data_IF_488968364113
#
_entry.id   IF_488968364113
#
_cell.length_a   1.000
_cell.length_b   1.000
_cell.length_c   1.000
_cell.angle_alpha   90.00
_cell.angle_beta   90.00
_cell.angle_gamma   90.00
#
_symmetry.space_group_name_H-M   'P 1'
#
loop_
_entity.id
_entity.type
_entity.pdbx_description
1 polymer ?
#
# COMPACT_ATOMS: atom_id res chain seq x y z
N UNK A 1 7.92 -8.56 -12.95
CA UNK A 1 8.00 -7.19 -12.30
C UNK A 1 7.03 -6.56 -11.70
N UNK A 2 6.16 -8.04 -10.44
CA UNK A 2 5.27 -7.78 -9.77
C UNK A 2 5.49 -7.50 -8.78
N UNK A 3 6.47 -8.45 -7.87
CA UNK A 3 6.51 -8.74 -6.41
C UNK A 3 7.92 -7.90 -6.27
N UNK A 4 8.51 -7.06 -6.60
CA UNK A 4 10.12 -6.11 -5.87
C UNK A 4 8.83 -4.86 -5.81
N UNK A 5 7.87 -4.29 -6.33
CA UNK A 5 6.99 -3.23 -5.51
C UNK A 5 6.32 -3.59 -4.25
N UNK A 6 6.00 -4.67 -4.26
CA UNK A 6 5.20 -4.50 -2.38
C UNK A 6 6.37 -4.64 -1.47
N UNK A 7 7.12 -5.58 -1.77
CA UNK A 7 8.01 -5.71 -0.68
C UNK A 7 8.56 -4.17 -0.16
N UNK A 8 9.47 -3.19 -1.56
CA UNK A 8 9.75 -2.03 -1.19
C UNK A 8 8.41 -1.30 -0.67
N UNK A 9 7.36 -1.29 -0.90
CA UNK A 9 6.00 -0.44 -0.22
C UNK A 9 6.22 -0.73 1.25
N UNK A 10 5.88 -2.00 1.28
CA UNK A 10 6.18 -2.54 2.81
C UNK A 10 7.49 -1.61 4.22
N UNK A 11 8.57 -1.70 3.04
CA UNK A 11 9.94 -1.25 3.93
C UNK A 11 9.21 0.32 4.05
N UNK A 12 8.61 0.81 2.85
CA UNK A 12 8.57 2.83 3.21
C UNK A 12 7.43 3.05 4.67
N UNK A 13 6.05 1.76 4.93
CA UNK A 13 5.12 1.80 5.75
C UNK A 13 5.75 1.61 6.71
N UNK A 14 6.86 0.92 7.35
CA UNK A 14 7.45 0.67 7.99
C UNK A 14 8.74 2.18 8.72
N UNK A 15 9.18 2.52 7.82
CA UNK A 15 10.16 3.92 7.64
C UNK A 15 9.06 4.90 7.99
N UNK A 16 7.72 5.21 7.57
CA UNK A 16 6.67 6.27 7.80
C UNK A 16 6.47 5.98 9.03
N UNK A 17 6.20 5.22 9.82
CA UNK A 17 5.41 4.68 11.17
C UNK A 17 6.33 5.30 12.14
N UNK A 18 7.59 4.61 11.74
CA UNK A 18 9.14 5.12 12.75
C UNK A 18 9.65 6.53 12.80
N UNK A 19 9.55 7.27 11.58
CA UNK A 19 9.63 8.29 11.22
C UNK A 19 9.43 9.77 11.78
N UNK A 20 7.92 9.32 12.02
CA UNK A 20 6.57 10.69 12.25
C UNK A 20 6.62 10.49 14.00
N UNK A 21 6.59 8.85 14.53
CA UNK A 21 6.83 8.94 15.97
C UNK A 21 7.69 8.32 16.24
N UNK A 22 8.21 8.78 17.92
CA UNK A 22 9.20 7.59 18.47
C UNK A 22 7.64 7.04 19.16
N UNK A 23 8.16 5.48 19.44
CA UNK A 23 7.57 4.79 20.21
C UNK A 23 8.45 4.37 21.83
N UNK A 24 8.06 4.74 22.60
CA UNK A 24 8.88 4.34 23.71
C UNK A 24 8.42 3.20 24.14
N UNK A 25 7.64 1.99 23.76
CA UNK A 25 7.35 0.42 24.29
C UNK A 25 6.96 0.36 22.65
N UNK A 26 7.17 -1.25 22.63
CA UNK A 26 6.74 -1.89 21.22
C UNK A 26 5.46 -2.48 21.13
N UNK A 27 4.62 -2.46 22.29
CA UNK A 27 3.27 -2.59 22.99
C UNK A 27 2.66 -1.11 22.35
N UNK A 28 3.18 -0.19 22.11
CA UNK A 28 2.65 1.02 21.48
C UNK A 28 2.93 0.81 20.15
N UNK A 29 3.61 0.50 19.61
CA UNK A 29 4.05 0.46 18.16
C UNK A 29 2.89 -0.76 17.52
N UNK A 30 3.16 -1.96 18.02
CA UNK A 30 2.12 -2.92 17.77
C UNK A 30 0.48 -2.28 17.61
N UNK A 31 -0.29 -1.68 18.91
CA UNK A 31 -1.07 -0.72 18.28
C UNK A 31 -1.52 -0.05 17.68
N UNK A 32 0.03 0.42 17.36
CA UNK A 32 -0.32 2.03 16.26
C UNK A 32 -0.59 1.47 15.04
N UNK A 33 0.80 0.45 14.42
CA UNK A 33 0.48 -0.42 12.80
C UNK A 33 -0.72 -0.83 12.81
N UNK A 34 -1.68 -1.64 12.84
CA UNK A 34 -2.55 -1.70 12.41
C UNK A 34 -3.63 -0.93 12.04
N UNK A 35 -3.36 0.25 12.63
CA UNK A 35 -4.09 1.51 12.36
C UNK A 35 -3.87 2.59 11.16
N UNK A 36 -2.41 2.68 11.23
CA UNK A 36 -1.71 3.01 10.17
C UNK A 36 -2.03 2.51 9.20
N UNK A 37 -1.51 1.25 8.72
CA UNK A 37 -2.02 0.23 8.08
C UNK A 37 -2.81 0.06 7.32
N UNK A 38 -4.05 0.61 7.86
CA UNK A 38 -5.68 0.58 7.63
C UNK A 38 -5.92 1.57 6.69
N UNK A 39 -5.42 3.21 7.59
CA UNK A 39 -5.59 3.97 6.67
C UNK A 39 -4.34 4.68 5.91
N UNK A 40 -3.31 3.50 5.16
CA UNK A 40 -3.03 3.58 4.47
C UNK A 40 -3.09 3.69 3.37
N UNK A 41 -3.16 2.34 3.14
CA UNK A 41 -3.95 1.08 2.37
C UNK A 41 -5.36 1.73 1.66
N UNK A 42 -6.32 2.09 2.49
CA UNK A 42 -7.84 2.62 2.26
C UNK A 42 -8.04 3.85 2.45
N UNK A 43 -7.51 4.85 2.93
CA UNK A 43 -7.83 6.40 2.89
C UNK A 43 -6.95 7.13 2.63
N UNK A 44 -5.75 6.89 2.68
CA UNK A 44 -4.81 8.19 2.30
C UNK A 44 -4.19 8.09 0.87
N UNK A 45 -4.27 8.83 0.10
CA UNK A 45 -3.88 9.04 -1.29
C UNK A 45 -2.23 9.10 -1.37
N UNK A 46 -1.74 8.43 -2.48
CA UNK A 46 -0.42 8.72 -2.21
C UNK A 46 0.04 9.28 -3.69
N UNK A 47 0.97 10.70 -4.06
CA UNK A 47 1.31 11.17 -4.75
C UNK A 47 1.73 9.99 -5.61
N UNK A 48 2.29 9.24 -5.66
CA UNK A 48 3.28 8.23 -6.49
C UNK A 48 2.51 6.97 -7.28
N UNK A 49 1.21 6.96 -6.99
CA UNK A 49 0.14 6.48 -7.21
C UNK A 49 -0.98 7.42 -8.03
N UNK A 50 -0.40 8.64 -8.29
CA UNK A 50 -1.32 9.23 -8.77
C UNK A 50 -2.31 9.99 -8.31
N UNK A 51 -2.27 10.09 -6.56
CA UNK A 51 -3.15 10.69 -5.52
C UNK A 51 -4.28 9.40 -5.52
N UNK A 52 -4.24 8.22 -5.78
CA UNK A 52 -4.88 6.92 -5.18
C UNK A 52 -4.43 6.71 -3.88
N UNK A 53 -5.59 5.91 -3.33
CA UNK A 53 -4.67 5.15 -2.59
C UNK A 53 -4.43 3.37 -3.12
N UNK A 54 -3.50 2.89 -2.08
CA UNK A 54 -2.92 1.55 -2.32
C UNK A 54 -4.11 0.42 -3.11
N UNK A 55 -5.13 0.22 -2.11
CA UNK A 55 -6.02 -0.91 -2.56
C UNK A 55 -6.63 0.03 -3.83
N UNK A 56 -6.76 1.06 -4.34
CA UNK A 56 -7.68 1.49 -5.15
C UNK A 56 -6.37 1.49 -6.50
N UNK A 57 -5.04 1.51 -6.54
CA UNK A 57 -4.25 1.42 -7.14
C UNK A 57 -4.39 -0.39 -7.57
N UNK A 58 -4.26 -1.09 -6.75
CA UNK A 58 -4.57 -2.72 -7.16
C UNK A 58 -5.64 -2.99 -7.63
N UNK A 59 -6.48 -2.47 -7.12
CA UNK A 59 -7.60 -3.15 -7.96
C UNK A 59 -7.73 -2.88 -9.51
N UNK A 60 -7.15 -1.55 -9.35
CA UNK A 60 -7.17 -0.48 -10.82
C UNK A 60 -5.92 -1.58 -11.85
N UNK A 61 -5.08 -2.06 -11.71
CA UNK A 61 -4.03 -2.64 -11.98
C UNK A 61 -5.04 -4.15 -12.13
N UNK A 62 -5.55 -5.01 -11.34
CA UNK A 62 -6.14 -5.88 -11.88
C UNK A 62 -7.36 -6.13 -12.79
N UNK A 63 -7.99 -4.62 -12.72
CA UNK A 63 -9.13 -5.02 -13.81
C UNK A 63 -8.34 -5.05 -15.20
N UNK A 64 -7.51 -4.41 -14.89
CA UNK A 64 -6.62 -3.47 -16.63
C UNK A 64 -5.77 -5.00 -16.72
N UNK A 65 -5.25 -6.04 -16.42
CA UNK A 65 -4.57 -7.56 -16.55
C UNK A 65 -5.72 -8.25 -16.95
N UNK A 66 -7.58 -8.44 -16.43
CA UNK A 66 -8.39 -8.93 -16.71
C UNK A 66 -8.70 -8.73 -18.19
N UNK A 67 -8.66 -6.75 -18.39
CA UNK A 67 -9.20 -6.95 -19.97
C UNK A 67 -7.99 -7.45 -20.78
N UNK A 68 -6.84 -7.03 -20.35
CA UNK A 68 -6.15 -7.73 -21.29
C UNK A 68 -5.89 -8.62 -21.63
N UNK A 69 -6.24 -10.16 -20.96
CA UNK A 69 -6.32 -11.34 -21.14
C UNK A 69 -8.14 -11.29 -21.82
N UNK A 70 -8.63 -10.83 -21.97
CA UNK A 70 -10.23 -10.62 -22.55
C UNK A 70 -10.19 -10.15 -23.65
N UNK A 71 -9.24 -9.33 -24.03
CA UNK A 71 -8.50 -9.05 -25.33
C UNK A 71 -8.07 -9.51 -26.65
N UNK A 72 -6.64 -10.80 -25.69
CA UNK A 72 -6.00 -11.68 -26.05
C UNK A 72 -6.42 -13.12 -26.70
N UNK A 73 -8.19 -13.14 -25.19
CA UNK A 73 -8.77 -14.60 -25.79
C UNK A 73 -9.64 -14.36 -26.88
N UNK A 74 -9.96 -13.34 -27.42
CA UNK A 74 -10.74 -13.18 -29.07
C UNK A 74 -10.05 -13.20 -29.66
#
# INVERSE_FOLDING_TARGET
MVFEKDERFNGRIIVEVLATHRFDSAQGLETTLPRYVWSYNDHLPQRALRHSTPMVAMKNGMLRIIRLFDILSG
#
